data_IF_954199411131
#
_entry.id   IF_954199411131
#
_cell.length_a   1.000
_cell.length_b   1.000
_cell.length_c   1.000
_cell.angle_alpha   90.00
_cell.angle_beta   90.00
_cell.angle_gamma   90.00
#
_symmetry.space_group_name_H-M   'P 1'
#
loop_
_entity.id
_entity.type
_entity.pdbx_description
1 polymer ?
#
# COMPACT_ATOMS: atom_id res chain seq x y z
N UNK A 1 -6.11 -17.49 -21.59
CA UNK A 1 -6.64 -16.32 -20.53
C UNK A 1 -6.22 -16.56 -19.61
N UNK A 2 -6.41 -17.64 -18.64
CA UNK A 2 -6.32 -17.83 -17.17
C UNK A 2 -5.24 -17.25 -16.66
N UNK A 3 -3.55 -18.20 -17.78
CA UNK A 3 -2.01 -18.12 -17.33
C UNK A 3 -1.48 -16.73 -17.37
N UNK A 4 -2.55 -15.76 -18.04
CA UNK A 4 -2.02 -14.27 -18.20
C UNK A 4 -2.56 -13.30 -17.01
N UNK A 5 -3.89 -13.63 -16.80
CA UNK A 5 -4.57 -13.23 -15.52
C UNK A 5 -3.37 -13.38 -14.23
N UNK A 6 -3.19 -14.76 -13.95
CA UNK A 6 -2.38 -15.17 -13.47
C UNK A 6 -1.19 -14.36 -12.65
N UNK A 7 -0.68 -14.15 -13.91
CA UNK A 7 0.91 -13.44 -14.10
C UNK A 7 0.91 -11.91 -13.63
N UNK A 8 -0.26 -11.37 -13.91
CA UNK A 8 -0.80 -10.12 -13.85
C UNK A 8 -0.88 -9.54 -12.17
N UNK A 9 -1.71 -10.98 -11.62
CA UNK A 9 -2.00 -10.55 -10.61
C UNK A 9 -0.53 -11.36 -9.15
N UNK A 10 0.17 -11.87 -9.70
CA UNK A 10 1.46 -11.82 -9.39
C UNK A 10 2.14 -10.60 -9.00
N UNK A 11 2.36 -10.47 -10.35
CA UNK A 11 3.07 -8.71 -10.38
C UNK A 11 2.35 -7.65 -9.93
N UNK A 12 0.97 -7.52 -9.67
CA UNK A 12 0.20 -6.61 -9.00
C UNK A 12 0.68 -7.08 -7.18
N UNK A 13 1.02 -8.19 -6.93
CA UNK A 13 0.58 -8.57 -5.13
C UNK A 13 2.53 -8.22 -4.73
N UNK A 14 3.24 -8.46 -6.08
CA UNK A 14 4.58 -7.79 -6.13
C UNK A 14 5.00 -6.26 -5.58
N UNK A 15 4.12 -5.80 -6.61
CA UNK A 15 4.38 -4.19 -6.32
C UNK A 15 3.61 -3.80 -4.98
N UNK A 16 2.26 -4.05 -4.70
CA UNK A 16 1.79 -3.65 -3.40
C UNK A 16 2.66 -3.88 -2.38
N UNK A 17 3.41 -5.21 -2.28
CA UNK A 17 4.21 -5.65 -1.07
C UNK A 17 5.78 -4.73 -0.95
N UNK A 18 5.77 -4.45 -2.51
CA UNK A 18 6.76 -3.40 -2.04
C UNK A 18 6.92 -1.84 -1.94
N UNK A 19 5.44 -1.10 -2.39
CA UNK A 19 4.52 -0.16 -1.81
C UNK A 19 4.63 -0.12 -0.55
N UNK A 20 3.86 -1.06 0.41
CA UNK A 20 3.45 -1.19 1.53
C UNK A 20 5.19 -0.69 2.69
N UNK A 21 5.92 -1.67 1.93
CA UNK A 21 7.11 -2.29 3.18
C UNK A 21 7.90 -1.00 2.95
N UNK A 22 7.53 -0.16 1.82
CA UNK A 22 8.54 1.58 1.94
C UNK A 22 7.57 2.01 2.83
N UNK A 23 6.68 2.36 2.53
CA UNK A 23 5.78 3.35 3.74
C UNK A 23 6.28 3.21 5.08
N UNK A 24 6.34 4.65 5.38
CA UNK A 24 7.00 4.66 6.99
C UNK A 24 5.78 4.67 7.75
N UNK A 25 5.58 4.26 8.45
CA UNK A 25 4.98 4.20 10.16
C UNK A 25 4.27 5.29 10.24
N UNK A 26 3.13 4.99 9.90
CA UNK A 26 2.09 6.30 10.51
C UNK A 26 1.64 7.07 11.76
N UNK A 27 2.40 6.28 12.93
CA UNK A 27 2.20 6.35 14.06
C UNK A 27 3.84 6.36 14.84
N UNK A 28 4.70 7.16 15.46
CA UNK A 28 6.01 7.97 15.89
C UNK A 28 6.11 6.77 17.33
N UNK A 29 6.19 5.00 16.88
CA UNK A 29 6.22 4.29 17.79
C UNK A 29 5.84 4.56 19.57
N UNK A 30 6.37 3.96 20.14
CA UNK A 30 5.86 4.36 21.60
C UNK A 30 6.05 5.32 22.04
N UNK A 31 6.68 6.55 21.41
CA UNK A 31 7.03 7.70 21.68
C UNK A 31 5.98 8.47 21.60
N UNK A 32 4.77 8.44 21.02
CA UNK A 32 3.39 8.88 20.87
C UNK A 32 2.28 8.58 21.77
N UNK A 33 2.64 7.44 22.45
CA UNK A 33 1.84 7.00 23.65
C UNK A 33 1.99 8.18 24.77
N UNK A 34 2.82 9.01 25.24
CA UNK A 34 3.06 9.30 26.49
C UNK A 34 2.60 11.18 26.68
N UNK A 35 2.21 11.53 25.49
CA UNK A 35 1.19 12.38 24.83
C UNK A 35 2.07 13.36 25.44
N UNK A 36 3.10 13.28 24.59
CA UNK A 36 4.70 14.25 23.88
C UNK A 36 4.10 14.94 22.74
N UNK A 37 3.59 16.27 22.38
CA UNK A 37 3.31 17.04 21.11
C UNK A 37 4.32 16.35 19.78
N UNK A 38 3.56 15.65 19.38
CA UNK A 38 4.37 15.67 17.61
C UNK A 38 4.62 16.52 17.32
N UNK A 39 5.75 16.96 16.47
CA UNK A 39 5.93 18.40 16.13
C UNK A 39 4.77 17.88 14.24
N UNK A 40 3.74 18.19 14.67
CA UNK A 40 2.89 18.12 13.28
C UNK A 40 3.28 18.34 12.05
N UNK A 41 4.23 20.25 12.01
CA UNK A 41 5.03 20.97 11.31
C UNK A 41 6.12 20.43 10.26
N UNK A 42 6.78 19.56 11.24
CA UNK A 42 7.82 18.86 10.67
C UNK A 42 7.77 17.42 9.71
N UNK A 43 6.55 16.45 10.55
CA UNK A 43 5.94 15.63 9.50
C UNK A 43 5.80 15.54 8.14
N UNK A 44 4.95 16.80 7.78
CA UNK A 44 5.03 17.55 6.40
C UNK A 44 5.85 17.33 5.44
N UNK A 45 7.07 17.24 5.79
CA UNK A 45 8.06 17.66 4.32
C UNK A 45 8.14 16.02 3.91
N UNK A 46 7.56 14.51 4.98
CA UNK A 46 7.58 13.67 4.03
C UNK A 46 6.57 12.86 3.77
N UNK A 47 5.67 13.69 3.58
CA UNK A 47 4.32 13.22 2.94
C UNK A 47 4.32 12.64 1.52
N UNK A 48 4.90 13.59 1.15
CA UNK A 48 4.83 13.42 -0.37
C UNK A 48 5.12 12.04 -0.76
N UNK A 49 6.14 11.61 -0.75
CA UNK A 49 6.60 9.99 -0.85
C UNK A 49 5.54 8.76 -0.46
N UNK A 50 5.06 9.22 1.05
CA UNK A 50 3.82 8.35 1.93
C UNK A 50 2.39 8.36 0.99
N UNK A 51 2.36 9.90 0.39
CA UNK A 51 0.95 9.55 -0.01
C UNK A 51 1.14 9.21 -1.72
N UNK A 52 2.04 9.27 -2.24
CA UNK A 52 2.26 7.88 -3.59
C UNK A 52 2.08 6.93 -3.30
N UNK A 53 2.99 6.43 -2.35
CA UNK A 53 2.41 4.86 -2.34
C UNK A 53 1.10 4.59 -1.68
N UNK A 54 0.54 5.23 -1.19
CA UNK A 54 -0.68 5.09 -0.41
C UNK A 54 -1.38 4.95 -1.39
N UNK A 55 -1.21 5.93 -2.45
CA UNK A 55 -1.93 6.07 -3.37
C UNK A 55 -2.10 4.49 -4.27
N UNK A 56 -0.67 4.13 -4.64
CA UNK A 56 -0.41 2.98 -5.24
C UNK A 56 -0.87 1.94 -4.58
N UNK A 57 -0.87 1.48 -3.19
CA UNK A 57 -1.10 0.71 -2.65
C UNK A 57 -2.66 0.41 -2.48
N UNK A 58 -3.77 1.54 -2.61
CA UNK A 58 -4.80 1.60 -2.80
C UNK A 58 -5.25 1.32 -4.20
N UNK A 59 -4.40 1.66 -5.24
CA UNK A 59 -5.21 1.37 -6.57
C UNK A 59 -4.92 -0.01 -7.07
N UNK A 60 -3.32 -0.44 -6.57
CA UNK A 60 -3.36 -1.82 -6.55
C UNK A 60 -3.78 -2.66 -6.27
N UNK A 61 -4.48 -2.74 -4.98
CA UNK A 61 -5.59 -3.43 -3.94
C UNK A 61 -6.81 -3.50 -4.45
N UNK A 62 -7.26 -2.54 -4.86
CA UNK A 62 -8.55 -2.59 -6.00
C UNK A 62 -8.47 -3.65 -7.20
N UNK A 63 -7.18 -3.32 -7.48
CA UNK A 63 -7.20 -4.05 -8.98
C UNK A 63 -6.40 -5.95 -8.74
N UNK A 64 -5.88 -6.22 -7.44
CA UNK A 64 -6.13 -7.56 -6.82
C UNK A 64 -7.13 -7.71 -6.14
N UNK A 65 -7.93 -7.13 -5.74
CA UNK A 65 -9.46 -7.45 -4.89
C UNK A 65 -10.21 -8.15 -6.27
N UNK A 66 -10.37 -7.06 -7.35
CA UNK A 66 -11.39 -7.08 -8.86
C UNK A 66 -10.60 -8.78 -9.21
N UNK A 67 -9.55 -8.15 -9.92
CA UNK A 67 -8.90 -9.42 -10.39
C UNK A 67 -8.86 -10.58 -9.90
N UNK A 68 -8.47 -10.74 -8.28
CA UNK A 68 -8.98 -12.06 -8.09
C UNK A 68 -10.44 -12.45 -8.36
N UNK A 69 -11.80 -11.42 -7.82
CA UNK A 69 -12.88 -12.12 -8.16
C UNK A 69 -12.79 -12.31 -9.70
N UNK A 70 -12.86 -11.91 -10.34
CA UNK A 70 -12.66 -12.60 -11.74
C UNK A 70 -11.89 -13.67 -12.07
N UNK A 71 -10.85 -13.89 -11.53
CA UNK A 71 -9.98 -15.22 -11.65
C UNK A 71 -11.30 -16.63 -10.80
N UNK A 72 -11.36 -16.07 -10.30
CA UNK A 72 -12.60 -17.44 -9.80
C UNK A 72 -13.40 -17.52 -10.01
N UNK A 73 -13.94 -16.35 -10.92
CA UNK A 73 -15.22 -16.81 -11.96
C UNK A 73 -15.12 -17.47 -13.21
N UNK A 74 -13.83 -17.19 -13.98
CA UNK A 74 -13.25 -17.82 -14.99
C UNK A 74 -12.70 -18.91 -15.27
N UNK A 75 -12.07 -19.07 -13.91
CA UNK A 75 -11.30 -20.81 -13.55
C UNK A 75 -12.52 -21.88 -13.01
#
# INVERSE_FOLDING_TARGET
MVNFLAIVLVIASIVIITAVTLQDPKTEGLGALSGTQTNVFGRSAHRSKNEMLDKVAIAGGILLFLGSIIMVAIN
#
